data_IF_360961955069
#
_entry.id   IF_360961955069
#
_cell.length_a   1.000
_cell.length_b   1.000
_cell.length_c   1.000
_cell.angle_alpha   90.00
_cell.angle_beta   90.00
_cell.angle_gamma   90.00
#
_symmetry.space_group_name_H-M   'P 1'
#
loop_
_entity.id
_entity.type
_entity.pdbx_description
1 polymer ?
#
# COMPACT_ATOMS: atom_id res chain seq x y z
N UNK A 1 -43.80 19.55 14.20
CA UNK A 1 -42.69 19.67 14.64
C UNK A 1 -41.80 19.77 13.33
N UNK A 2 -41.71 20.77 12.88
CA UNK A 2 -40.67 20.61 11.47
C UNK A 2 -39.84 20.43 11.54
N UNK A 3 -39.06 18.78 11.16
CA UNK A 3 -38.03 19.33 10.92
C UNK A 3 -37.66 19.58 10.06
N UNK A 4 -36.97 20.86 10.36
CA UNK A 4 -35.60 21.61 9.29
C UNK A 4 -34.57 21.05 9.14
N UNK A 5 -34.39 20.10 7.64
CA UNK A 5 -33.45 19.17 7.42
C UNK A 5 -32.48 20.57 7.43
N UNK A 6 -31.34 20.14 8.18
CA UNK A 6 -29.83 21.06 7.60
C UNK A 6 -29.77 20.07 6.98
N UNK A 7 -29.69 20.61 5.76
CA UNK A 7 -28.69 20.92 4.47
C UNK A 7 -27.18 21.53 4.88
N UNK A 8 -26.31 21.20 5.72
CA UNK A 8 -25.64 21.51 4.53
C UNK A 8 -24.40 20.42 5.09
N UNK A 9 -24.28 19.59 3.40
CA UNK A 9 -22.87 18.89 3.33
C UNK A 9 -22.65 19.41 1.82
N UNK A 10 -22.37 21.09 1.91
CA UNK A 10 -21.88 21.85 0.83
C UNK A 10 -20.35 21.82 1.53
N UNK A 11 -19.62 20.86 1.22
CA UNK A 11 -18.17 20.68 1.29
C UNK A 11 -17.51 20.82 0.20
N UNK A 12 -16.80 21.67 -0.28
CA UNK A 12 -16.46 21.79 -2.11
C UNK A 12 -15.00 21.13 -2.18
N UNK A 13 -15.04 21.33 -3.48
CA UNK A 13 -14.32 21.33 -4.59
C UNK A 13 -13.74 22.68 -4.78
N UNK A 14 -12.91 23.18 -4.31
CA UNK A 14 -12.94 24.86 -4.29
C UNK A 14 -11.74 24.87 -4.92
N UNK A 15 -11.85 25.99 -6.13
CA UNK A 15 -10.66 26.29 -7.11
C UNK A 15 -11.04 27.95 -6.99
N UNK A 16 -9.44 28.69 -6.80
CA UNK A 16 -9.04 29.77 -6.62
C UNK A 16 -10.31 30.85 -5.65
N UNK A 17 -10.55 29.81 -4.60
CA UNK A 17 -11.38 30.15 -3.46
C UNK A 17 -13.08 29.97 -4.04
N UNK A 18 -13.28 30.23 -5.00
CA UNK A 18 -14.36 29.40 -5.89
C UNK A 18 -15.07 27.90 -5.98
N UNK A 19 -16.10 27.77 -4.83
CA UNK A 19 -16.93 26.48 -4.86
C UNK A 19 -17.12 26.01 -6.67
N UNK A 20 -17.02 24.86 -6.74
CA UNK A 20 -16.99 24.67 -8.25
C UNK A 20 -18.32 23.02 -8.02
N UNK A 21 -19.28 23.63 -8.10
CA UNK A 21 -20.02 22.83 -8.22
C UNK A 21 -20.94 21.87 -9.32
N UNK A 22 -20.36 22.48 -10.82
CA UNK A 22 -20.64 21.52 -11.79
C UNK A 22 -20.12 20.86 -12.74
N UNK A 23 -19.58 19.75 -12.48
CA UNK A 23 -18.98 18.35 -12.71
C UNK A 23 -18.85 18.70 -14.06
N UNK A 24 -19.58 18.48 -15.22
CA UNK A 24 -19.79 18.98 -16.71
C UNK A 24 -18.59 19.97 -17.29
N UNK A 25 -19.02 20.96 -16.60
CA UNK A 25 -18.80 22.44 -16.89
C UNK A 25 -17.12 22.37 -16.61
N UNK A 26 -16.66 22.20 -15.37
CA UNK A 26 -15.64 21.92 -14.93
C UNK A 26 -14.63 21.32 -16.06
N UNK A 27 -15.18 19.96 -15.86
CA UNK A 27 -14.23 18.95 -16.98
C UNK A 27 -14.27 19.53 -18.44
N UNK A 28 -14.67 20.25 -19.07
CA UNK A 28 -14.67 20.77 -20.07
C UNK A 28 -13.75 22.31 -20.25
N UNK A 29 -13.53 22.82 -18.83
CA UNK A 29 -12.63 23.87 -18.46
C UNK A 29 -11.13 23.10 -18.60
N UNK A 30 -11.13 22.24 -17.47
CA UNK A 30 -9.71 21.27 -17.80
C UNK A 30 -9.54 20.80 -19.07
N UNK A 31 -10.12 20.42 -19.32
CA UNK A 31 -9.85 19.56 -21.10
C UNK A 31 -9.35 20.81 -21.75
N UNK A 32 -10.19 22.45 -21.99
CA UNK A 32 -9.39 23.65 -22.84
C UNK A 32 -7.98 23.42 -22.34
N UNK A 33 -7.76 23.58 -20.71
CA UNK A 33 -6.06 23.93 -20.49
C UNK A 33 -5.23 22.42 -20.69
N UNK A 34 -5.49 21.78 -21.11
CA UNK A 34 -4.89 20.41 -21.19
C UNK A 34 -4.47 20.54 -23.03
N UNK A 35 -2.85 19.63 -22.66
CA UNK A 35 -2.58 18.97 -24.08
C UNK A 35 -3.45 18.04 -25.21
N UNK A 36 -3.50 18.81 -26.47
CA UNK A 36 -3.98 17.99 -27.01
C UNK A 36 -4.64 16.60 -27.23
N UNK A 37 -3.47 15.94 -27.09
CA UNK A 37 -3.29 14.34 -26.60
C UNK A 37 -4.02 13.88 -25.34
N UNK A 38 -4.24 14.58 -24.52
CA UNK A 38 -4.95 14.29 -23.00
C UNK A 38 -7.01 14.72 -23.44
N UNK A 39 -7.13 15.55 -24.39
CA UNK A 39 -8.61 16.76 -23.69
C UNK A 39 -9.63 15.59 -24.24
N UNK A 40 -9.23 14.83 -25.12
CA UNK A 40 -10.21 13.32 -24.91
C UNK A 40 -10.89 12.11 -23.84
N UNK A 41 -9.55 12.13 -23.23
CA UNK A 41 -9.57 11.32 -21.52
C UNK A 41 -10.26 12.55 -20.38
N UNK A 42 -10.31 13.68 -20.69
CA UNK A 42 -10.89 14.57 -20.06
C UNK A 42 -11.93 15.12 -20.16
N UNK A 43 -12.75 14.21 -21.15
CA UNK A 43 -13.87 14.36 -21.43
C UNK A 43 -14.75 13.07 -21.03
N UNK A 44 -14.00 12.10 -20.40
CA UNK A 44 -14.72 10.74 -20.41
C UNK A 44 -15.15 10.97 -19.06
N UNK A 45 -16.37 9.76 -19.06
CA UNK A 45 -17.07 9.52 -17.64
C UNK A 45 -16.19 9.56 -16.86
N UNK A 46 -14.84 8.52 -16.39
CA UNK A 46 -14.10 8.68 -15.50
C UNK A 46 -13.74 9.98 -14.96
N UNK A 47 -13.61 10.96 -15.50
CA UNK A 47 -13.22 12.30 -14.86
C UNK A 47 -14.19 13.10 -14.23
N UNK A 48 -15.58 12.97 -14.75
CA UNK A 48 -16.83 13.03 -14.57
C UNK A 48 -16.94 12.31 -12.92
N UNK A 49 -16.93 11.59 -12.97
CA UNK A 49 -17.15 10.49 -11.70
C UNK A 49 -15.52 11.11 -10.85
N UNK A 50 -14.49 11.52 -11.15
CA UNK A 50 -13.40 12.11 -10.11
C UNK A 50 -14.25 13.39 -9.68
N UNK A 51 -14.75 14.41 -10.31
CA UNK A 51 -14.76 15.88 -9.67
C UNK A 51 -15.95 15.80 -9.00
N UNK A 52 -16.81 14.43 -9.57
CA UNK A 52 -18.12 14.08 -8.42
C UNK A 52 -17.78 13.70 -7.05
N UNK A 53 -17.02 12.77 -7.25
CA UNK A 53 -16.19 12.56 -6.26
C UNK A 53 -15.44 13.51 -4.95
N UNK A 54 -14.85 13.71 -5.69
CA UNK A 54 -14.32 15.30 -5.11
C UNK A 54 -14.97 16.20 -4.32
N UNK A 55 -15.95 16.55 -5.44
CA UNK A 55 -17.36 17.79 -4.48
C UNK A 55 -18.08 16.78 -3.67
N UNK A 56 -18.05 15.55 -3.31
CA UNK A 56 -18.80 14.71 -2.47
C UNK A 56 -17.90 14.31 -1.48
N UNK A 57 -16.79 15.32 -1.03
CA UNK A 57 -15.92 14.74 0.10
C UNK A 57 -16.70 15.46 1.00
N UNK A 58 -16.13 14.67 2.33
CA UNK A 58 -16.48 15.31 3.51
C UNK A 58 -15.64 16.29 4.35
N UNK A 59 -14.28 16.58 3.25
CA UNK A 59 -13.45 17.61 3.27
C UNK A 59 -13.12 18.47 2.55
N UNK A 60 -12.63 19.88 2.24
CA UNK A 60 -13.17 20.49 1.37
C UNK A 60 -11.50 20.39 0.86
N UNK A 61 -11.68 19.91 -0.58
CA UNK A 61 -10.57 19.88 -1.54
C UNK A 61 -10.19 21.12 -1.87
N UNK A 62 -9.01 22.34 -1.80
CA UNK A 62 -8.79 22.99 -2.53
C UNK A 62 -7.60 22.94 -3.37
N UNK A 63 -7.76 23.86 -4.43
CA UNK A 63 -6.50 23.77 -5.26
C UNK A 63 -6.73 25.49 -5.64
N UNK A 64 -5.43 25.91 -5.51
CA UNK A 64 -5.02 27.57 -6.17
C UNK A 64 -5.71 27.81 -7.45
N UNK A 65 -5.78 27.08 -8.29
CA UNK A 65 -6.15 27.11 -9.67
C UNK A 65 -6.37 25.98 -10.35
N UNK A 66 -6.79 26.13 -11.55
CA UNK A 66 -7.67 24.96 -12.41
C UNK A 66 -6.25 24.00 -13.14
N UNK A 67 -5.16 24.84 -13.02
CA UNK A 67 -3.60 23.84 -13.30
C UNK A 67 -3.65 23.15 -12.46
N UNK A 68 -3.86 23.26 -10.94
CA UNK A 68 -3.72 22.46 -10.37
C UNK A 68 -4.09 21.21 -9.87
N UNK A 69 -5.09 21.32 -10.02
CA UNK A 69 -6.67 20.25 -10.37
C UNK A 69 -6.20 19.66 -11.54
N UNK A 70 -5.65 19.95 -12.83
CA UNK A 70 -5.47 19.35 -13.99
C UNK A 70 -4.43 18.71 -13.30
N UNK A 71 -3.73 19.15 -13.24
CA UNK A 71 -2.68 18.10 -12.68
C UNK A 71 -2.98 16.83 -11.71
N UNK A 72 -3.66 16.78 -10.89
CA UNK A 72 -3.71 16.24 -10.13
C UNK A 72 -4.71 15.27 -10.92
N UNK A 73 -5.92 15.29 -11.64
CA UNK A 73 -6.65 14.33 -12.46
C UNK A 73 -5.97 14.07 -13.69
N UNK A 74 -4.49 14.65 -14.12
CA UNK A 74 -4.36 13.71 -14.77
C UNK A 74 -3.08 12.42 -14.41
N UNK A 75 -2.67 12.83 -13.07
CA UNK A 75 -1.91 12.36 -12.51
C UNK A 75 -3.06 10.66 -12.11
N UNK A 76 -4.16 11.07 -11.45
CA UNK A 76 -4.93 9.86 -11.18
C UNK A 76 -5.89 9.30 -12.42
N UNK A 77 -5.72 9.49 -13.47
CA UNK A 77 -5.77 9.04 -14.85
C UNK A 77 -4.71 8.02 -15.38
N UNK A 78 -3.32 8.54 -15.00
CA UNK A 78 -2.46 7.77 -15.56
C UNK A 78 -2.12 6.92 -14.50
N UNK A 79 -2.13 7.06 -13.59
CA UNK A 79 -2.25 5.70 -12.24
C UNK A 79 -3.60 4.93 -12.54
N UNK A 80 -4.87 4.92 -12.58
CA UNK A 80 -5.42 4.16 -12.89
C UNK A 80 -5.48 3.28 -14.52
N UNK A 81 -4.49 3.93 -15.61
CA UNK A 81 -4.14 3.71 -16.67
C UNK A 81 -2.73 2.40 -16.58
N UNK A 82 -1.43 2.56 -15.06
CA UNK A 82 -0.46 1.92 -15.05
C UNK A 82 -1.13 0.94 -14.25
N UNK A 83 -2.21 1.27 -13.27
CA UNK A 83 -2.40 0.07 -12.31
C UNK A 83 -3.27 -0.87 -13.56
N UNK A 84 -4.04 -0.72 -14.45
CA UNK A 84 -4.94 -1.15 -15.28
C UNK A 84 -3.68 -2.17 -15.98
N UNK A 85 -2.45 -1.62 -16.91
CA UNK A 85 -1.43 -2.44 -17.26
C UNK A 85 -0.98 -3.21 -16.20
N UNK A 86 -0.85 -3.33 -15.36
CA UNK A 86 -0.64 -4.15 -14.58
C UNK A 86 -0.87 -5.57 -14.41
N UNK A 87 -2.25 -5.08 -14.29
CA UNK A 87 -3.28 -6.43 -14.40
C UNK A 87 -3.68 -7.10 -15.61
N UNK A 88 -3.23 -6.21 -16.12
CA UNK A 88 -3.77 -6.98 -17.60
C UNK A 88 -2.42 -7.74 -18.05
N UNK A 89 -1.28 -7.66 -17.57
CA UNK A 89 -0.28 -8.07 -18.22
C UNK A 89 0.57 -7.59 -19.27
N UNK A 90 -0.28 -6.24 -19.23
CA UNK A 90 0.74 -5.28 -20.23
C UNK A 90 2.28 -5.02 -19.74
N UNK A 91 2.28 -4.93 -18.39
CA UNK A 91 3.07 -4.66 -17.20
C UNK A 91 3.57 -6.45 -16.91
N UNK A 92 5.26 -6.76 -16.84
CA UNK A 92 5.62 -8.18 -16.55
C UNK A 92 5.44 -8.09 -15.18
N UNK A 93 4.42 -8.09 -14.26
CA UNK A 93 4.49 -8.03 -12.70
C UNK A 93 3.73 -9.26 -12.49
N UNK A 94 3.93 -9.71 -11.40
CA UNK A 94 3.61 -11.04 -10.56
C UNK A 94 4.58 -10.58 -8.95
N UNK A 95 3.71 -11.21 -8.02
CA UNK A 95 4.52 -11.87 -7.01
C UNK A 95 5.35 -12.53 -6.78
N UNK A 96 6.19 -12.18 -6.01
CA UNK A 96 7.81 -13.18 -5.71
C UNK A 96 6.86 -14.14 -5.09
N UNK A 97 7.48 -15.17 -5.10
CA UNK A 97 6.92 -16.69 -4.50
C UNK A 97 8.27 -17.50 -4.53
N UNK A 98 9.00 -17.67 -2.70
CA UNK A 98 9.99 -18.47 -2.65
C UNK A 98 9.90 -19.61 -2.54
N UNK A 99 8.58 -20.23 -3.08
CA UNK A 99 8.20 -21.48 -3.15
C UNK A 99 8.38 -22.55 -4.25
N UNK A 100 7.94 -21.30 -5.41
CA UNK A 100 7.95 -21.88 -6.83
C UNK A 100 9.22 -21.51 -7.47
N UNK A 101 10.47 -20.67 -6.97
CA UNK A 101 11.59 -20.28 -7.74
C UNK A 101 10.90 -18.77 -8.25
N UNK A 102 10.02 -18.13 -8.13
CA UNK A 102 9.61 -16.26 -8.13
C UNK A 102 10.49 -15.46 -7.51
N UNK A 103 11.70 -15.37 -7.75
CA UNK A 103 12.73 -14.35 -7.37
C UNK A 103 12.35 -13.00 -7.26
N UNK A 104 12.89 -12.05 -6.06
CA UNK A 104 12.08 -10.79 -6.58
C UNK A 104 12.70 -9.95 -7.53
N UNK A 105 12.53 -8.99 -8.31
CA UNK A 105 13.01 -8.71 -9.72
C UNK A 105 12.62 -7.24 -9.76
N UNK A 106 13.59 -6.67 -9.99
CA UNK A 106 12.93 -5.13 -10.54
C UNK A 106 13.37 -4.37 -12.04
N UNK A 107 13.13 -4.56 -12.95
CA UNK A 107 13.61 -3.61 -13.81
C UNK A 107 14.57 -4.24 -15.05
N UNK A 108 14.81 -5.63 -14.83
CA UNK A 108 15.62 -6.60 -16.40
C UNK A 108 14.44 -7.77 -15.69
N UNK A 109 14.71 -8.53 -17.04
CA UNK A 109 14.43 -10.17 -17.06
C UNK A 109 15.67 -10.87 -17.11
N UNK A 110 16.88 -9.98 -16.94
CA UNK A 110 17.99 -11.67 -16.88
C UNK A 110 18.15 -11.82 -15.89
N UNK A 111 19.18 -12.77 -15.48
CA UNK A 111 20.04 -13.00 -14.23
C UNK A 111 20.71 -12.58 -13.40
N UNK A 112 20.49 -10.84 -13.57
CA UNK A 112 20.79 -10.27 -12.56
C UNK A 112 19.85 -9.70 -11.62
N UNK A 113 18.52 -9.63 -12.05
CA UNK A 113 17.01 -10.07 -11.23
C UNK A 113 16.72 -7.88 -10.83
N UNK A 114 17.71 -6.96 -11.05
CA UNK A 114 17.64 -5.91 -10.32
C UNK A 114 18.42 -5.09 -11.60
N UNK A 115 18.03 -4.11 -11.73
CA UNK A 115 18.39 -3.33 -12.75
C UNK A 115 19.35 -2.04 -12.38
N UNK A 116 20.54 -1.82 -13.30
CA UNK A 116 21.80 -1.04 -12.64
C UNK A 116 20.62 0.31 -12.31
N UNK A 117 19.61 1.00 -11.93
CA UNK A 117 18.78 1.82 -11.35
C UNK A 117 18.14 1.77 -10.17
N UNK A 118 18.11 0.40 -9.46
CA UNK A 118 17.74 -0.14 -8.60
C UNK A 118 19.22 -0.61 -7.40
N UNK A 119 18.97 -0.61 -6.56
CA UNK A 119 19.67 -1.28 -5.41
C UNK A 119 19.02 -2.37 -4.76
N UNK A 120 18.68 -3.65 -4.08
CA UNK A 120 17.83 -4.43 -3.60
C UNK A 120 18.97 -4.31 -2.37
N UNK A 121 17.62 -4.08 -1.16
CA UNK A 121 18.56 -3.59 -0.13
C UNK A 121 18.54 -5.15 1.01
N UNK A 122 18.17 -6.07 0.28
CA UNK A 122 18.43 -7.34 1.47
C UNK A 122 18.60 -8.60 0.34
N UNK A 123 19.56 -8.25 -0.16
CA UNK A 123 19.86 -9.49 -1.72
C UNK A 123 20.16 -11.22 -0.99
N UNK A 124 20.58 -11.03 0.19
CA UNK A 124 20.62 -12.51 0.79
C UNK A 124 18.87 -13.10 1.26
N UNK A 125 17.85 -12.31 1.26
CA UNK A 125 16.57 -12.61 1.67
C UNK A 125 16.09 -12.54 0.74
N UNK A 126 15.45 -14.14 -0.07
CA UNK A 126 14.53 -14.88 -0.74
C UNK A 126 13.01 -14.02 -0.33
N UNK A 127 12.92 -13.83 0.81
CA UNK A 127 11.15 -13.44 1.33
C UNK A 127 11.45 -11.51 0.95
N UNK A 128 12.67 -10.89 0.87
CA UNK A 128 12.54 -9.66 0.98
C UNK A 128 12.40 -9.20 -0.52
N UNK A 129 11.45 -7.99 -1.04
CA UNK A 129 11.39 -7.34 -2.16
C UNK A 129 11.31 -6.48 -1.83
N UNK A 130 12.77 -4.80 -1.91
CA UNK A 130 12.50 -3.55 -1.33
C UNK A 130 13.41 -3.38 -1.97
N UNK A 131 13.41 -2.48 -3.07
CA UNK A 131 14.84 -1.84 -4.17
C UNK A 131 14.70 -0.45 -3.90
N UNK A 132 15.63 0.59 -3.70
CA UNK A 132 15.92 1.96 -3.62
C UNK A 132 16.24 2.26 -4.72
N UNK A 133 16.03 3.29 -5.10
CA UNK A 133 16.52 3.82 -6.34
C UNK A 133 18.62 4.46 -5.92
N UNK A 134 19.31 4.30 -7.40
CA UNK A 134 20.50 4.47 -7.18
C UNK A 134 20.63 5.81 -7.43
N UNK A 135 21.33 6.89 -6.28
CA UNK A 135 21.48 8.20 -6.42
C UNK A 135 21.58 8.95 -7.83
N UNK A 136 22.43 8.41 -8.58
CA UNK A 136 22.78 8.84 -10.08
C UNK A 136 21.86 8.64 -10.92
N UNK A 137 20.77 7.89 -11.08
CA UNK A 137 19.92 7.64 -11.90
C UNK A 137 18.36 8.91 -11.68
N UNK A 138 18.53 9.18 -13.07
CA UNK A 138 16.93 9.79 -13.13
C UNK A 138 15.92 9.32 -12.34
N UNK A 139 15.38 9.87 -11.57
CA UNK A 139 13.92 9.32 -11.51
C UNK A 139 13.29 8.44 -12.66
N UNK A 140 12.98 9.29 -13.76
CA UNK A 140 11.87 9.32 -14.68
C UNK A 140 12.98 8.29 -15.81
N UNK A 141 14.01 7.89 -15.16
CA UNK A 141 15.02 6.83 -16.11
C UNK A 141 14.93 5.50 -15.41
N UNK A 142 15.04 5.62 -13.86
CA UNK A 142 14.93 4.70 -13.00
C UNK A 142 13.05 3.50 -13.74
N UNK A 143 12.85 4.43 -13.63
CA UNK A 143 10.84 3.75 -13.60
C UNK A 143 10.20 3.33 -14.65
N UNK A 144 10.94 4.18 -16.20
CA UNK A 144 10.37 4.16 -17.29
C UNK A 144 10.60 2.63 -17.94
N UNK A 145 9.82 1.87 -17.81
CA UNK A 145 9.97 0.43 -19.22
C UNK A 145 10.98 1.15 -19.65
N UNK A 146 12.09 0.52 -20.45
CA UNK A 146 13.00 0.80 -21.82
C UNK A 146 12.24 0.66 -23.12
N UNK A 147 11.50 1.55 -24.16
CA UNK A 147 10.68 1.16 -25.05
C UNK A 147 10.93 -0.03 -25.26
N UNK A 148 9.74 -0.38 -25.69
CA UNK A 148 9.49 -1.91 -25.97
C UNK A 148 9.92 -3.02 -25.02
N UNK A 149 10.45 -2.82 -24.14
CA UNK A 149 10.43 -3.47 -22.51
C UNK A 149 9.46 -3.83 -21.82
N UNK A 150 9.40 -4.58 -21.46
CA UNK A 150 8.24 -4.76 -20.43
C UNK A 150 9.06 -4.43 -18.91
N UNK A 151 8.73 -3.73 -18.21
CA UNK A 151 8.98 -3.29 -16.62
C UNK A 151 8.87 -4.47 -15.86
N UNK A 152 10.02 -5.67 -15.58
CA UNK A 152 9.68 -6.91 -14.80
C UNK A 152 9.38 -6.60 -13.55
N UNK A 153 8.29 -6.79 -13.01
CA UNK A 153 8.64 -7.14 -11.64
C UNK A 153 7.98 -8.01 -10.63
N UNK A 154 8.89 -8.38 -9.91
CA UNK A 154 8.70 -9.42 -8.68
C UNK A 154 8.68 -9.21 -7.31
N UNK A 155 7.52 -8.88 -6.69
CA UNK A 155 7.27 -8.16 -5.59
C UNK A 155 5.92 -8.34 -4.78
N UNK A 156 5.73 -7.23 -3.88
CA UNK A 156 4.70 -7.59 -2.96
C UNK A 156 4.18 -6.43 -3.80
N UNK A 157 2.80 -7.01 -3.34
CA UNK A 157 1.38 -5.70 -3.92
C UNK A 157 1.42 -4.43 -3.08
N UNK A 158 2.06 -3.81 -2.16
CA UNK A 158 2.67 -2.23 -1.24
C UNK A 158 3.41 -1.86 -2.96
N UNK A 159 4.80 -2.71 -2.82
CA UNK A 159 5.82 -2.73 -4.24
C UNK A 159 5.09 -1.66 -5.28
N UNK A 160 4.17 -2.96 -5.86
CA UNK A 160 3.33 -2.68 -7.46
C UNK A 160 2.67 -1.58 -7.24
N UNK A 161 1.85 -1.15 -5.91
CA UNK A 161 1.14 0.41 -5.86
C UNK A 161 2.16 1.55 -5.86
N UNK A 162 3.26 1.50 -5.08
CA UNK A 162 3.95 2.01 -5.34
C UNK A 162 4.98 2.53 -6.67
N UNK A 163 5.23 2.04 -7.62
CA UNK A 163 4.89 1.86 -8.97
C UNK A 163 4.09 2.35 -9.75
N UNK A 164 3.02 1.83 -9.37
CA UNK A 164 1.58 2.22 -10.21
C UNK A 164 1.62 4.19 -9.78
N UNK A 165 2.17 4.77 -8.24
CA UNK A 165 2.01 6.25 -8.01
C UNK A 165 3.40 6.90 -8.99
N UNK A 166 4.45 6.25 -8.78
CA UNK A 166 5.45 7.06 -9.70
C UNK A 166 5.33 6.87 -11.17
N UNK A 167 4.44 5.57 -11.95
CA UNK A 167 4.09 6.10 -13.50
C UNK A 167 2.99 6.83 -13.41
N UNK A 168 2.21 7.11 -12.91
CA UNK A 168 0.70 7.69 -12.38
C UNK A 168 1.56 9.58 -12.68
N UNK A 169 2.41 9.97 -11.77
CA UNK A 169 3.42 11.07 -12.02
C UNK A 169 4.19 10.92 -12.97
N UNK A 170 5.17 10.24 -13.69
CA UNK A 170 5.66 10.40 -14.67
C UNK A 170 4.69 10.15 -15.77
N UNK A 171 3.78 9.56 -16.25
CA UNK A 171 2.99 9.56 -17.37
C UNK A 171 1.60 10.87 -17.50
N UNK A 172 1.28 11.31 -16.04
CA UNK A 172 0.38 12.30 -15.87
C UNK A 172 0.97 14.06 -16.31
N UNK A 173 2.45 14.20 -15.42
CA UNK A 173 2.42 15.52 -15.24
C UNK A 173 3.67 15.47 -16.40
N UNK A 174 4.30 14.33 -17.09
CA UNK A 174 5.73 14.04 -17.89
C UNK A 174 6.98 14.21 -17.16
N UNK A 175 7.97 13.86 -17.44
CA UNK A 175 9.35 13.50 -17.45
C UNK A 175 9.56 14.80 -16.34
N UNK A 176 10.19 16.36 -16.78
CA UNK A 176 10.82 17.07 -16.34
C UNK A 176 9.79 17.47 -15.26
N UNK A 177 8.76 17.77 -15.07
CA UNK A 177 7.83 17.63 -13.82
C UNK A 177 7.72 16.32 -12.61
N UNK A 178 7.44 15.53 -13.20
CA UNK A 178 8.48 14.41 -12.11
C UNK A 178 9.63 14.51 -11.74
N UNK A 179 10.87 15.05 -11.96
CA UNK A 179 12.16 15.42 -11.69
C UNK A 179 11.57 16.46 -10.15
N UNK A 180 11.16 17.48 -11.23
CA UNK A 180 11.22 18.43 -9.79
C UNK A 180 10.03 17.88 -8.57
N UNK A 181 9.21 16.56 -9.09
CA UNK A 181 8.90 16.31 -7.62
C UNK A 181 9.52 15.22 -6.43
N UNK A 182 10.27 14.22 -7.67
CA UNK A 182 11.70 13.76 -7.20
C UNK A 182 12.98 14.45 -6.19
N UNK A 183 12.93 15.59 -6.71
CA UNK A 183 13.77 16.72 -5.62
C UNK A 183 13.35 16.85 -4.75
N UNK A 184 11.94 16.64 -4.34
CA UNK A 184 11.07 16.72 -2.82
C UNK A 184 11.17 15.85 -2.42
N UNK A 185 10.70 14.62 -2.82
CA UNK A 185 10.66 13.33 -1.92
C UNK A 185 11.95 12.45 -1.81
N UNK A 186 13.06 12.66 -2.59
CA UNK A 186 14.44 12.45 -3.09
C UNK A 186 14.22 11.11 -3.35
N UNK A 187 15.40 9.88 -2.97
CA UNK A 187 14.99 9.07 -3.64
C UNK A 187 13.78 7.73 -3.37
N UNK A 188 13.04 7.25 -4.75
CA UNK A 188 12.51 6.20 -4.39
C UNK A 188 12.51 5.00 -3.69
N UNK A 189 12.18 4.67 -3.51
CA UNK A 189 11.54 3.33 -2.90
C UNK A 189 10.24 2.56 -3.41
N UNK A 190 10.86 1.09 -4.05
CA UNK A 190 9.62 0.52 -3.64
C UNK A 190 9.68 -1.28 -2.85
N UNK A 191 8.70 -1.36 -2.67
CA UNK A 191 8.44 -2.64 -1.42
C UNK A 191 7.82 -2.50 -0.28
N UNK A 192 8.35 -2.06 1.11
CA UNK A 192 7.65 -1.95 2.29
C UNK A 192 7.08 -0.73 2.19
N UNK A 193 5.79 -0.16 2.98
CA UNK A 193 5.59 0.83 3.28
C UNK A 193 6.07 2.12 4.31
N UNK A 194 7.04 1.63 5.06
CA UNK A 194 7.95 2.16 5.68
C UNK A 194 9.11 1.04 5.84
N UNK A 195 10.47 2.06 6.16
CA UNK A 195 12.00 1.18 6.66
C UNK A 195 12.15 1.69 7.73
N UNK A 196 11.96 0.64 8.97
CA UNK A 196 12.12 1.39 10.15
C UNK A 196 11.23 2.25 10.30
N UNK A 197 11.55 3.65 11.39
CA UNK A 197 11.07 4.90 11.16
C UNK A 197 11.10 6.01 9.93
N UNK A 198 11.18 5.16 8.96
CA UNK A 198 10.98 6.28 7.22
C UNK A 198 10.35 5.80 7.00
N UNK A 199 9.08 6.22 6.69
CA UNK A 199 7.86 6.05 5.63
C UNK A 199 8.35 6.40 4.04
N UNK A 200 7.91 5.48 3.67
CA UNK A 200 8.04 4.90 1.99
C UNK A 200 7.81 6.83 1.12
N UNK A 201 8.57 7.21 0.51
CA UNK A 201 8.10 8.21 -0.06
C UNK A 201 7.23 8.43 -0.89
N UNK A 202 6.74 7.28 -1.72
CA UNK A 202 5.28 7.54 -2.30
C UNK A 202 3.84 7.42 -1.18
N UNK A 203 4.40 7.21 0.03
CA UNK A 203 2.67 7.79 0.90
C UNK A 203 2.93 9.41 1.20
N UNK A 204 3.77 10.19 0.38
CA UNK A 204 3.55 11.62 0.37
C UNK A 204 2.23 11.89 -0.67
N UNK A 205 2.29 10.85 -1.21
CA UNK A 205 0.78 11.34 -1.88
C UNK A 205 -0.43 10.70 -1.94
N UNK A 206 -0.20 10.26 -0.37
CA UNK A 206 -1.48 9.17 -0.43
C UNK A 206 -1.92 9.30 1.04
N UNK A 207 -2.65 10.81 1.48
CA UNK A 207 -3.29 11.48 2.57
C UNK A 207 -4.05 10.34 2.93
N UNK A 208 -4.38 10.15 4.25
CA UNK A 208 -5.44 9.20 4.41
C UNK A 208 -6.93 9.49 4.42
N UNK A 209 -7.73 9.51 3.91
CA UNK A 209 -9.19 9.86 3.98
C UNK A 209 -10.61 9.09 4.59
N UNK A 210 -11.47 10.01 4.58
CA UNK A 210 -12.53 8.58 5.26
C UNK A 210 -13.72 7.66 4.01
N UNK A 211 -13.56 6.74 5.27
CA UNK A 211 -14.15 5.43 4.36
C UNK A 211 -15.79 5.86 3.61
N UNK A 212 -16.27 6.69 4.37
CA UNK A 212 -17.72 6.93 4.22
C UNK A 212 -17.97 8.15 3.08
N UNK A 213 -16.44 8.34 2.48
CA UNK A 213 -16.81 9.92 1.44
C UNK A 213 -16.66 8.71 0.53
N UNK A 214 -17.38 9.29 -0.67
CA UNK A 214 -17.23 8.37 -2.23
C UNK A 214 -15.71 8.57 -2.22
N UNK A 215 -15.25 7.45 -2.82
CA UNK A 215 -13.68 6.93 -3.10
C UNK A 215 -13.40 7.48 -4.82
N UNK A 216 -12.54 8.45 -5.05
CA UNK A 216 -12.35 9.09 -5.84
C UNK A 216 -11.60 8.27 -6.67
N UNK A 217 -11.58 7.96 -8.62
CA UNK A 217 -10.89 6.77 -8.89
C UNK A 217 -9.23 7.26 -8.81
N UNK A 218 -8.47 6.08 -8.68
CA UNK A 218 -6.85 6.55 -8.17
C UNK A 218 -6.90 6.26 -6.78
N UNK A 219 -7.73 6.64 -5.84
CA UNK A 219 -7.81 6.28 -4.52
C UNK A 219 -7.05 4.92 -4.14
N UNK A 220 -6.44 4.62 -3.01
CA UNK A 220 -5.88 3.78 -2.07
C UNK A 220 -6.52 3.42 -1.63
N UNK A 221 -7.21 1.87 -1.30
CA UNK A 221 -8.13 1.22 -0.96
C UNK A 221 -7.25 0.06 -0.28
N UNK A 222 -7.53 -0.23 1.14
CA UNK A 222 -6.71 -1.28 1.76
C UNK A 222 -8.45 -2.01 2.04
N UNK A 223 -8.07 -3.64 1.72
CA UNK A 223 -9.68 -4.64 1.59
C UNK A 223 -8.74 -5.33 2.78
N UNK A 224 -9.20 -5.33 4.00
CA UNK A 224 -8.84 -6.02 5.12
C UNK A 224 -9.17 -7.90 4.81
N UNK A 225 -9.26 -8.52 5.61
CA UNK A 225 -9.51 -10.00 5.61
C UNK A 225 -9.86 -10.38 6.91
N UNK A 226 -10.65 -11.19 7.10
CA UNK A 226 -11.16 -11.17 8.99
C UNK A 226 -9.85 -10.98 9.72
N UNK A 227 -10.48 -10.20 11.09
CA UNK A 227 -9.66 -9.62 11.95
C UNK A 227 -8.41 -10.55 12.38
N UNK A 228 -8.74 -11.72 12.60
CA UNK A 228 -8.50 -12.60 13.30
C UNK A 228 -7.31 -13.98 12.11
N UNK A 229 -7.29 -13.60 10.84
CA UNK A 229 -6.50 -14.21 10.14
C UNK A 229 -5.32 -14.04 10.23
N UNK A 230 -4.07 -13.02 10.73
CA UNK A 230 -2.67 -12.82 11.20
C UNK A 230 -2.85 -13.76 12.18
N UNK A 231 -3.57 -14.23 13.55
CA UNK A 231 -3.43 -14.99 14.41
C UNK A 231 -3.86 -16.40 13.79
N UNK A 232 -4.65 -16.99 12.59
CA UNK A 232 -4.70 -18.28 12.71
C UNK A 232 -3.93 -18.55 11.32
N UNK A 233 -3.39 -17.70 10.71
CA UNK A 233 -2.48 -18.01 9.41
C UNK A 233 -1.57 -16.77 9.45
N UNK A 234 -0.33 -17.05 10.26
CA UNK A 234 0.41 -16.12 10.63
C UNK A 234 1.43 -15.80 9.06
N UNK A 235 1.59 -17.25 8.62
CA UNK A 235 2.45 -17.13 6.78
C UNK A 235 1.73 -17.10 6.28
N UNK A 236 0.60 -16.92 5.95
CA UNK A 236 -0.68 -16.57 5.06
C UNK A 236 -0.46 -15.27 4.08
N UNK A 237 -0.52 -15.27 2.87
CA UNK A 237 -0.70 -14.00 2.06
C UNK A 237 -1.50 -13.11 2.40
N UNK A 238 -2.72 -13.95 2.43
CA UNK A 238 -4.19 -13.07 2.12
C UNK A 238 -4.28 -11.89 3.47
N UNK A 239 -3.75 -11.10 4.16
CA UNK A 239 -4.08 -10.55 5.08
C UNK A 239 -5.17 -9.76 4.71
N UNK A 240 -4.87 -9.54 3.27
CA UNK A 240 -6.09 -8.66 2.97
C UNK A 240 -4.91 -8.07 1.35
N UNK A 241 -5.23 -7.20 0.46
CA UNK A 241 -5.49 -6.36 -0.63
C UNK A 241 -4.92 -5.40 -0.45
N UNK A 242 -4.20 -4.70 -1.30
CA UNK A 242 -3.81 -3.25 -1.82
C UNK A 242 -4.63 -3.10 -3.18
N UNK A 243 -5.34 -2.51 -3.27
CA UNK A 243 -5.92 -2.17 -4.33
C UNK A 243 -6.13 -0.56 -4.45
N UNK A 244 -6.89 -0.38 -5.77
CA UNK A 244 -6.85 1.03 -6.51
C UNK A 244 -8.26 0.81 -6.90
N UNK A 245 -8.99 2.27 -6.38
CA UNK A 245 -10.20 2.28 -7.09
C UNK A 245 -10.05 2.66 -8.38
N UNK A 246 -11.26 1.76 -9.15
CA UNK A 246 -10.50 1.88 -10.37
C UNK A 246 -12.37 3.07 -11.55
N UNK A 247 -12.80 3.00 -10.44
CA UNK A 247 -14.00 4.11 -11.48
C UNK A 247 -15.38 2.73 -11.10
N UNK A 248 -16.50 2.95 -11.69
CA UNK A 248 -17.69 2.91 -11.73
C UNK A 248 -17.94 1.87 -13.44
N UNK A 249 -18.33 0.48 -13.44
CA UNK A 249 -19.13 0.23 -14.77
C UNK A 249 -20.43 0.97 -15.18
N UNK A 250 -20.58 0.63 -16.57
CA UNK A 250 -21.89 1.51 -16.86
C UNK A 250 -23.05 1.23 -15.89
N UNK A 251 -23.56 0.52 -14.90
CA UNK A 251 -24.45 0.02 -14.33
C UNK A 251 -24.11 0.33 -12.93
N UNK A 252 -22.97 1.36 -12.71
CA UNK A 252 -22.86 2.37 -11.65
C UNK A 252 -22.31 0.99 -10.44
N UNK A 253 -21.69 0.27 -11.03
CA UNK A 253 -21.48 -0.61 -10.05
C UNK A 253 -19.83 -0.41 -9.68
N UNK A 254 -19.19 0.00 -8.57
CA UNK A 254 -17.35 0.12 -7.68
C UNK A 254 -16.53 -1.35 -8.11
N UNK A 255 -15.45 -0.51 -9.15
CA UNK A 255 -14.45 -1.79 -9.65
C UNK A 255 -13.21 -1.46 -8.81
N UNK A 256 -11.88 -2.31 -8.44
CA UNK A 256 -11.40 -1.69 -7.81
C UNK A 256 -9.69 -2.66 -8.58
N UNK A 257 -8.89 -2.17 -8.33
CA UNK A 257 -7.81 -3.59 -8.99
C UNK A 257 -6.72 -3.59 -8.04
N UNK A 258 -5.53 -4.40 -8.01
CA UNK A 258 -4.38 -4.62 -7.26
C UNK A 258 -3.68 -5.61 -7.68
N UNK A 259 -2.71 -5.91 -7.52
CA UNK A 259 -1.78 -6.90 -7.76
C UNK A 259 -2.36 -8.29 -7.80
N UNK A 260 -2.64 -9.26 -8.49
CA UNK A 260 -3.48 -10.36 -8.66
C UNK A 260 -5.14 -10.22 -8.91
N UNK A 261 -5.58 -8.71 -8.38
CA UNK A 261 -6.91 -8.61 -8.84
C UNK A 261 -7.33 -7.58 -9.96
N UNK A 262 -7.46 -8.21 -11.10
CA UNK A 262 -7.98 -7.23 -11.50
C UNK A 262 -9.78 -6.69 -12.08
N UNK A 263 -9.84 -5.63 -12.19
CA UNK A 263 -11.47 -5.29 -12.17
C UNK A 263 -12.21 -5.58 -11.69
N UNK A 264 -12.14 -6.02 -10.66
CA UNK A 264 -13.03 -6.82 -9.46
C UNK A 264 -14.09 -5.67 -8.63
N UNK A 265 -15.28 -6.23 -8.27
CA UNK A 265 -16.29 -5.32 -7.47
C UNK A 265 -15.52 -5.67 -6.07
N UNK A 266 -16.67 -5.04 -5.14
CA UNK A 266 -16.73 -5.24 -4.04
C UNK A 266 -16.43 -6.71 -3.44
N UNK A 267 -17.62 -7.15 -3.95
CA UNK A 267 -18.48 -8.51 -3.57
C UNK A 267 -17.11 -9.60 -3.97
N UNK A 268 -16.84 -9.51 -5.39
CA UNK A 268 -15.84 -10.46 -5.32
C UNK A 268 -14.38 -10.60 -4.78
N UNK A 269 -13.65 -9.11 -4.55
CA UNK A 269 -12.96 -8.88 -3.54
C UNK A 269 -13.08 -9.57 -2.28
N UNK A 270 -14.33 -9.44 -1.76
CA UNK A 270 -15.05 -10.00 -0.39
C UNK A 270 -14.98 -11.79 -0.36
N UNK A 271 -15.19 -11.84 -1.86
CA UNK A 271 -15.17 -13.72 -2.22
C UNK A 271 -14.07 -14.32 -2.06
N UNK A 272 -12.92 -13.65 -2.60
CA UNK A 272 -11.53 -13.95 -2.43
C UNK A 272 -10.88 -13.86 -1.53
N UNK A 273 -11.44 -13.30 -0.27
CA UNK A 273 -10.30 -13.15 0.91
C UNK A 273 -10.97 -14.03 1.74
N UNK A 274 -12.66 -14.20 1.39
CA UNK A 274 -12.99 -15.38 2.10
C UNK A 274 -12.86 -16.51 2.14
N UNK A 275 -12.50 -16.98 0.78
CA UNK A 275 -12.17 -18.25 0.62
C UNK A 275 -10.49 -18.55 0.47
N UNK A 276 -9.77 -17.44 0.53
CA UNK A 276 -8.25 -17.92 1.42
C UNK A 276 -8.61 -17.91 2.80
N UNK A 277 -8.94 -17.17 3.42
CA UNK A 277 -9.59 -17.63 4.72
C UNK A 277 -9.46 -18.92 5.40
N UNK A 278 -10.85 -19.32 4.26
CA UNK A 278 -11.06 -20.82 4.41
C UNK A 278 -10.32 -21.88 4.42
N UNK A 279 -9.36 -21.55 3.35
CA UNK A 279 -8.23 -22.58 2.80
C UNK A 279 -7.53 -22.69 3.95
N UNK A 280 -6.85 -21.45 4.01
CA UNK A 280 -5.30 -21.06 5.08
C UNK A 280 -5.77 -21.41 6.63
N UNK A 281 -7.00 -20.51 7.29
CA UNK A 281 -7.55 -21.00 8.82
C UNK A 281 -8.25 -22.15 8.90
N UNK A 282 -8.31 -23.26 8.12
CA UNK A 282 -9.15 -24.34 8.73
C UNK A 282 -9.28 -24.81 9.69
N UNK A 283 -10.20 -25.03 10.63
CA UNK A 283 -11.85 -25.11 10.37
C UNK A 283 -12.50 -24.10 10.67
N UNK A 284 -11.58 -22.72 10.83
CA UNK A 284 -12.47 -21.84 11.11
C UNK A 284 -13.09 -21.18 9.76
N UNK A 285 -14.43 -20.33 10.28
CA UNK A 285 -15.47 -20.02 9.58
C UNK A 285 -15.43 -18.68 9.40
N UNK A 286 -16.41 -18.09 8.62
CA UNK A 286 -16.27 -16.64 8.51
C UNK A 286 -18.18 -16.27 8.60
N UNK A 287 -18.43 -15.60 9.60
CA UNK A 287 -19.67 -15.66 9.92
C UNK A 287 -20.62 -15.02 8.75
N UNK A 288 -20.40 -13.74 8.69
CA UNK A 288 -20.94 -12.47 8.08
C UNK A 288 -19.87 -11.76 6.93
N UNK A 289 -19.78 -12.67 6.09
CA UNK A 289 -18.59 -12.18 5.15
C UNK A 289 -18.68 -10.70 4.26
N UNK A 290 -19.88 -10.22 3.82
CA UNK A 290 -20.21 -8.99 4.09
C UNK A 290 -19.68 -7.58 4.90
N UNK A 291 -19.74 -8.25 6.07
CA UNK A 291 -19.25 -7.16 7.09
C UNK A 291 -17.84 -7.37 8.04
N UNK A 292 -17.13 -8.90 7.76
CA UNK A 292 -16.11 -9.03 8.04
C UNK A 292 -14.78 -8.66 7.57
N UNK A 293 -15.32 -8.94 5.93
CA UNK A 293 -13.76 -8.52 4.98
C UNK A 293 -14.04 -7.63 4.70
N UNK A 294 -13.33 -6.48 5.02
CA UNK A 294 -13.34 -5.15 4.32
C UNK A 294 -12.73 -4.05 4.36
N UNK A 295 -13.38 -3.36 3.42
CA UNK A 295 -11.95 -2.31 3.30
C UNK A 295 -11.55 -1.09 4.68
N UNK A 296 -10.84 -0.96 5.20
CA UNK A 296 -10.02 -0.67 6.59
C UNK A 296 -9.59 0.63 6.31
N UNK A 297 -8.93 1.01 5.34
CA UNK A 297 -8.14 2.27 5.02
C UNK A 297 -8.37 2.65 3.87
N UNK A 298 -8.57 3.97 3.50
CA UNK A 298 -8.78 4.65 2.20
C UNK A 298 -7.51 5.94 2.22
N UNK A 299 -7.09 5.84 1.34
CA UNK A 299 -6.06 7.13 1.15
C UNK A 299 -6.11 7.85 -0.15
N UNK A 300 -5.84 8.99 -0.47
CA UNK A 300 -6.23 9.85 -1.45
C UNK A 300 -4.79 9.80 -2.17
N UNK A 301 -4.91 9.75 -3.95
CA UNK A 301 -3.90 9.79 -4.74
C UNK A 301 -4.20 11.26 -5.26
N UNK A 302 -3.27 11.97 -4.06
CA UNK A 302 -3.08 13.49 -4.21
C UNK A 302 -1.63 14.26 -4.53
N UNK A 303 -1.88 15.42 -5.19
CA UNK A 303 -0.21 15.77 -5.04
C UNK A 303 -0.25 16.75 -3.81
N UNK A 304 0.94 16.83 -3.25
CA UNK A 304 0.89 17.43 -1.63
C UNK A 304 1.36 18.83 -2.30
N UNK A 305 0.50 19.70 -1.51
CA UNK A 305 0.55 21.16 -1.72
C UNK A 305 2.08 21.97 -1.30
N UNK A 306 2.49 21.56 -0.05
CA UNK A 306 3.92 21.84 0.60
C UNK A 306 4.30 20.30 0.76
N UNK A 307 5.90 20.51 0.56
CA UNK A 307 6.53 19.35 0.15
C UNK A 307 7.90 19.69 0.62
N UNK A 308 8.18 19.42 1.87
CA UNK A 308 9.67 19.81 2.46
C UNK A 308 9.52 18.61 3.25
N UNK A 309 9.81 17.13 2.75
CA UNK A 309 10.75 16.13 3.27
C UNK A 309 11.76 15.81 2.42
N UNK A 310 12.61 16.35 2.77
CA UNK A 310 13.98 15.90 2.33
C UNK A 310 14.74 14.64 3.15
N UNK A 311 14.31 13.53 3.01
CA UNK A 311 15.16 12.05 3.76
C UNK A 311 15.79 11.68 2.63
N UNK A 312 16.59 12.52 3.50
CA UNK A 312 18.75 11.96 3.61
C UNK A 312 18.52 10.12 3.87
N UNK A 313 18.70 9.44 3.55
CA UNK A 313 18.76 8.25 3.92
C UNK A 313 20.09 7.40 4.59
N UNK A 314 19.77 7.60 6.02
CA UNK A 314 21.54 7.44 6.09
C UNK A 314 21.67 5.96 5.51
N UNK A 315 23.56 5.93 5.28
CA UNK A 315 23.58 4.15 4.90
C UNK A 315 23.34 3.20 5.61
N UNK A 316 22.77 2.01 5.38
CA UNK A 316 22.75 0.92 5.75
C UNK A 316 24.11 0.37 6.36
N UNK A 317 23.42 0.55 8.17
CA UNK A 317 24.65 -0.59 8.75
C UNK A 317 24.47 -2.32 8.64
N UNK A 318 24.92 -2.79 7.92
CA UNK A 318 25.21 -4.17 7.37
C UNK A 318 25.49 -4.53 9.24
N UNK A 319 24.30 -5.34 10.23
CA UNK A 319 24.64 -5.46 11.18
C UNK A 319 24.27 -6.81 11.06
N UNK A 320 25.50 -7.82 11.52
CA UNK A 320 25.32 -9.51 11.45
C UNK A 320 24.44 -9.70 12.80
N UNK A 321 23.11 -9.82 12.88
CA UNK A 321 22.77 -10.49 14.28
C UNK A 321 22.89 -11.91 14.22
N UNK A 322 22.91 -12.32 15.46
CA UNK A 322 22.53 -14.19 15.75
C UNK A 322 21.46 -14.24 16.20
N UNK A 323 20.62 -14.28 15.32
CA UNK A 323 18.75 -14.43 15.82
C UNK A 323 18.90 -16.03 16.32
N UNK A 324 18.03 -15.81 17.73
CA UNK A 324 17.98 -17.21 17.77
C UNK A 324 16.44 -17.43 18.39
N UNK A 325 15.96 -18.67 17.92
CA UNK A 325 14.51 -19.09 18.07
C UNK A 325 14.65 -20.19 19.42
N UNK A 326 13.76 -18.99 20.28
CA UNK A 326 13.18 -19.60 21.61
C UNK A 326 12.66 -20.61 21.45
N UNK A 327 13.05 -21.45 22.72
CA UNK A 327 12.02 -22.86 23.27
C UNK A 327 10.83 -22.73 23.50
N UNK A 328 9.96 -23.69 23.90
CA UNK A 328 8.67 -23.32 24.49
C UNK A 328 8.64 -23.24 25.91
N UNK A 329 10.14 -23.76 26.61
CA UNK A 329 10.37 -23.20 27.87
C UNK A 329 10.74 -21.71 28.25
N UNK A 330 11.52 -21.80 27.22
CA UNK A 330 11.54 -20.02 27.38
C UNK A 330 10.77 -18.97 27.28
N UNK A 331 9.59 -19.28 26.41
CA UNK A 331 8.63 -18.54 26.19
C UNK A 331 7.49 -18.40 27.39
N UNK A 332 7.32 -19.12 27.82
CA UNK A 332 6.60 -20.14 29.38
C UNK A 332 7.20 -19.51 30.59
N UNK A 333 8.73 -19.29 30.52
CA UNK A 333 9.56 -18.27 31.42
C UNK A 333 9.21 -16.98 31.16
N UNK A 334 9.11 -16.45 30.19
CA UNK A 334 8.56 -14.70 29.88
C UNK A 334 7.85 -14.62 29.89
N UNK A 335 6.29 -15.38 30.41
CA UNK A 335 5.25 -15.03 30.59
C UNK A 335 4.36 -15.66 29.44
N UNK A 336 4.68 -16.72 28.35
CA UNK A 336 3.48 -17.01 27.57
C UNK A 336 3.11 -18.32 27.55
N UNK A 337 1.65 -18.21 27.20
CA UNK A 337 0.36 -19.48 27.64
C UNK A 337 0.05 -20.20 26.59
N UNK A 338 0.32 -21.19 26.39
CA UNK A 338 0.26 -22.11 25.51
C UNK A 338 -1.51 -22.41 25.29
N UNK A 339 -2.25 -21.87 24.40
CA UNK A 339 -3.19 -22.44 23.97
C UNK A 339 -3.56 -24.02 23.52
N UNK A 340 -4.76 -24.26 23.44
CA UNK A 340 -5.49 -25.69 22.60
C UNK A 340 -4.98 -25.21 21.37
N UNK A 341 -4.61 -24.77 20.53
CA UNK A 341 -4.26 -24.76 18.89
C UNK A 341 -2.46 -24.81 19.21
N UNK A 342 -1.95 -24.96 20.08
CA UNK A 342 -0.43 -24.82 19.94
C UNK A 342 0.31 -23.73 20.18
N UNK A 343 -0.98 -22.57 20.13
CA UNK A 343 0.13 -21.12 19.71
C UNK A 343 0.53 -20.82 21.06
N UNK A 344 1.72 -19.92 21.13
CA UNK A 344 1.91 -19.24 22.47
C UNK A 344 1.75 -18.17 22.58
N UNK A 345 0.83 -17.57 23.26
CA UNK A 345 0.34 -15.89 23.62
C UNK A 345 0.94 -15.32 24.52
N UNK A 346 1.43 -14.20 24.48
CA UNK A 346 1.61 -12.84 25.70
C UNK A 346 0.93 -11.98 25.18
N UNK A 347 -0.61 -11.36 26.19
CA UNK A 347 -1.36 -10.42 25.56
C UNK A 347 -0.83 -9.54 25.98
N UNK A 348 0.32 -8.97 26.95
CA UNK A 348 1.01 -7.94 27.19
C UNK A 348 2.55 -7.99 27.44
N UNK A 349 3.34 -7.46 26.41
CA UNK A 349 4.68 -7.51 27.02
C UNK A 349 5.23 -6.66 26.17
N UNK A 350 6.47 -6.07 25.95
CA UNK A 350 6.92 -4.62 25.40
C UNK A 350 8.07 -5.62 23.85
N UNK A 351 8.04 -4.56 23.34
CA UNK A 351 8.73 -4.51 21.82
C UNK A 351 10.15 -5.30 22.39
N UNK A 352 10.84 -4.75 23.06
CA UNK A 352 12.20 -4.50 23.65
C UNK A 352 12.09 -6.08 23.89
N UNK A 353 11.48 -6.78 24.88
CA UNK A 353 11.05 -7.64 25.81
C UNK A 353 11.65 -8.98 24.71
N UNK A 354 10.62 -8.59 23.89
CA UNK A 354 10.03 -9.65 22.30
C UNK A 354 11.50 -9.54 21.84
N UNK A 355 12.40 -8.29 21.47
CA UNK A 355 13.44 -8.34 20.42
C UNK A 355 14.64 -9.01 21.44
N UNK A 356 14.63 -8.90 22.72
CA UNK A 356 15.45 -9.91 23.56
C UNK A 356 15.41 -11.24 23.59
N UNK A 357 13.86 -11.82 23.95
CA UNK A 357 13.61 -12.92 23.43
C UNK A 357 14.43 -13.76 22.05
N UNK A 358 14.30 -13.05 21.01
CA UNK A 358 15.04 -13.54 19.61
C UNK A 358 15.76 -13.18 19.48
N UNK A 359 16.81 -12.59 20.55
CA UNK A 359 18.44 -12.20 19.64
C UNK A 359 18.35 -11.14 18.92
N UNK A 360 17.37 -10.09 18.88
CA UNK A 360 17.21 -9.53 17.40
C UNK A 360 16.73 -7.88 18.23
N UNK A 361 16.90 -6.84 17.64
CA UNK A 361 16.11 -5.23 18.06
C UNK A 361 14.95 -5.01 17.51
N UNK A 362 14.16 -4.12 17.88
CA UNK A 362 12.44 -3.81 17.62
C UNK A 362 13.01 -3.35 16.10
N UNK A 363 14.10 -2.80 15.37
CA UNK A 363 14.31 -2.50 13.92
C UNK A 363 13.99 -3.60 12.96
N UNK A 364 14.69 -5.05 13.82
CA UNK A 364 14.50 -5.57 12.33
C UNK A 364 13.13 -6.57 12.74
N UNK A 365 12.19 -6.22 13.51
CA UNK A 365 11.11 -6.98 13.62
C UNK A 365 10.32 -6.11 12.33
N UNK A 366 9.84 -6.66 11.19
CA UNK A 366 9.19 -6.50 10.16
C UNK A 366 7.60 -6.50 10.40
N UNK A 367 7.16 -5.38 9.32
CA UNK A 367 5.43 -4.95 9.11
C UNK A 367 4.89 -5.62 8.60
N UNK A 368 4.32 -6.36 8.96
CA UNK A 368 3.69 -7.71 7.83
C UNK A 368 3.62 -6.87 6.09
N UNK A 369 4.13 -7.78 5.58
CA UNK A 369 4.87 -7.08 3.54
C UNK A 369 3.67 -6.18 2.98
N UNK A 370 2.42 -5.97 3.64
CA UNK A 370 1.23 -5.68 2.66
C UNK A 370 0.24 -4.93 3.29
N UNK A 371 0.56 -4.79 4.76
CA UNK A 371 -0.69 -4.43 5.62
C UNK A 371 -1.55 -3.39 5.57
N UNK A 372 -0.92 -2.05 5.15
CA UNK A 372 -2.04 -0.44 4.31
C UNK A 372 -2.90 -0.54 5.44
N UNK A 373 -2.29 -1.37 7.29
CA UNK A 373 -3.40 -1.23 7.89
C UNK A 373 -3.25 -0.43 9.37
N UNK A 374 -4.20 0.10 10.21
CA UNK A 374 -4.01 1.39 10.70
C UNK A 374 -3.35 0.91 11.94
N UNK A 375 -3.39 -0.34 12.10
CA UNK A 375 -2.27 -0.86 13.07
C UNK A 375 -2.01 -2.19 12.58
N UNK A 376 -0.74 -2.01 11.69
CA UNK A 376 -0.17 -3.32 10.84
C UNK A 376 0.51 -4.07 12.13
N UNK A 377 0.39 -5.37 12.26
CA UNK A 377 0.93 -6.38 13.12
C UNK A 377 2.63 -6.59 12.02
N UNK A 378 3.25 -6.87 13.22
CA UNK A 378 5.22 -6.51 13.38
C UNK A 378 4.97 -8.98 13.00
N UNK A 379 6.14 -8.89 12.04
CA UNK A 379 6.04 -10.46 12.15
C UNK A 379 7.18 -10.58 12.37
N UNK A 380 8.05 -11.57 13.10
CA UNK A 380 9.59 -12.46 12.86
C UNK A 380 9.99 -13.74 12.26
N UNK A 381 10.54 -14.22 11.75
CA UNK A 381 10.15 -15.57 11.04
C UNK A 381 11.94 -15.91 11.55
N UNK A 382 11.94 -17.12 12.37
CA UNK A 382 13.16 -17.30 12.48
C UNK A 382 13.27 -18.81 12.83
N UNK A 383 14.09 -19.64 12.45
CA UNK A 383 14.64 -20.96 13.37
C UNK A 383 13.28 -21.90 13.59
N UNK A 384 12.52 -22.17 12.55
CA UNK A 384 11.49 -22.97 12.63
C UNK A 384 10.05 -22.09 13.87
N UNK A 385 10.44 -20.43 13.72
CA UNK A 385 9.58 -19.79 14.52
C UNK A 385 9.17 -18.79 14.02
N UNK A 386 7.73 -18.43 14.41
CA UNK A 386 7.03 -17.20 13.42
C UNK A 386 6.21 -16.30 14.52
N UNK A 387 6.40 -15.21 14.99
CA UNK A 387 5.77 -14.04 15.90
C UNK A 387 5.18 -13.69 15.50
N UNK A 388 4.03 -13.25 15.82
CA UNK A 388 3.14 -12.14 15.43
C UNK A 388 2.87 -11.68 16.41
N UNK A 389 3.03 -9.97 16.26
CA UNK A 389 2.60 -8.86 17.72
C UNK A 389 2.21 -7.44 17.11
N UNK A 390 1.33 -7.57 18.36
CA UNK A 390 0.60 -6.02 17.70
C UNK A 390 0.20 -5.36 18.61
N UNK A 391 0.54 -4.10 17.94
CA UNK A 391 0.81 -2.85 18.87
C UNK A 391 -0.38 -2.48 19.72
N UNK A 392 -0.49 -2.11 20.91
CA UNK A 392 -1.56 -1.81 21.63
C UNK A 392 -1.90 -0.51 21.47
N UNK A 393 -0.91 -0.04 20.51
CA UNK A 393 -1.15 1.52 20.32
C UNK A 393 -0.81 2.07 18.88
N UNK A 394 -1.84 2.26 18.10
CA UNK A 394 -1.10 2.51 16.42
C UNK A 394 -0.25 3.41 16.52
N UNK A 395 -0.59 4.35 16.92
CA UNK A 395 0.51 5.71 16.93
C UNK A 395 1.93 5.47 17.73
N UNK A 396 2.25 4.28 18.17
CA UNK A 396 3.48 3.55 18.99
C UNK A 396 4.30 4.06 17.71
N UNK A 397 6.00 4.38 17.97
CA UNK A 397 7.25 4.17 16.97
C UNK A 397 7.24 2.81 17.23
N UNK A 398 7.42 1.99 16.32
CA UNK A 398 7.54 0.80 15.74
C UNK A 398 9.09 0.03 16.52
N UNK A 399 9.88 1.04 16.66
CA UNK A 399 10.80 0.98 16.93
C UNK A 399 11.75 1.11 18.20
N UNK A 400 10.04 1.85 19.30
CA UNK A 400 10.22 2.02 21.27
C UNK A 400 10.46 0.76 21.23
N UNK A 401 11.26 0.75 22.34
CA UNK A 401 11.52 -0.71 23.37
C UNK A 401 10.76 -0.88 23.96
N UNK A 402 9.94 0.47 24.55
CA UNK A 402 9.05 0.23 25.71
C UNK A 402 7.76 0.08 25.10
N UNK A 403 7.05 0.08 23.34
CA UNK A 403 6.27 -0.04 23.00
C UNK A 403 5.00 -1.58 23.31
N UNK A 404 4.18 -1.46 23.78
CA UNK A 404 3.31 -2.75 24.31
C UNK A 404 2.70 -2.99 23.30
N UNK A 405 2.94 -4.58 22.97
CA UNK A 405 2.32 -5.41 22.55
C UNK A 405 1.89 -6.51 22.63
N UNK A 406 0.85 -7.33 22.27
CA UNK A 406 0.40 -8.87 22.44
C UNK A 406 0.91 -8.91 21.49
N UNK A 407 1.38 -10.32 21.50
CA UNK A 407 2.61 -11.08 20.82
C UNK A 407 1.72 -12.88 20.64
N UNK A 408 1.96 -13.53 19.47
CA UNK A 408 1.17 -14.72 19.02
C UNK A 408 2.57 -15.90 18.45
N UNK A 409 2.62 -16.31 18.98
CA UNK A 409 4.46 -17.51 18.42
C UNK A 409 3.61 -18.74 18.55
N UNK A 410 3.97 -19.14 16.71
CA UNK A 410 3.92 -20.84 16.19
C UNK A 410 5.08 -21.32 15.72
N UNK A 411 5.45 -22.10 16.40
CA UNK A 411 6.70 -23.46 16.56
C UNK A 411 6.13 -24.37 14.85
N UNK A 412 7.04 -23.95 14.44
CA UNK A 412 6.69 -24.78 13.51
C UNK A 412 7.45 -26.13 13.65
N UNK A 413 6.68 -27.47 13.12
CA UNK A 413 7.02 -28.64 13.41
C UNK A 413 8.26 -28.78 12.38
N UNK A 414 9.64 -29.19 12.64
CA UNK A 414 10.48 -29.33 11.63
C UNK A 414 9.84 -30.56 10.99
N UNK A 415 10.02 -30.41 9.68
CA UNK A 415 9.31 -31.07 9.00
C UNK A 415 10.13 -32.18 8.49
#
# INVERSE_FOLDING_TARGET
>A
MQMTLDNPKDQALIIDGVDSTDAPALAGRLAALAPAEKQNALNGPLVQEMITAMQGASVPMVYASESELLDEILVRLAAVDAMTSLTSGAYDCDYFDPNIDLKPRIGTTDNSRTSRYWKFLNPTDHWDAAWRQTPQTPPSTAIAPEYGSVLPFRGECAGAYQLVIYWGLLNGLGADRFALMAEKFGTMLVGPWSLGPISNPATLFMPKAPLEDPPIPGDYMYFQNKDDYPELAPDGFWMGLNSMYMGKDALGTRHYSGMGASWQTEANLRMELSNAYYQDCYPHQIEAPLTEVRFTVRALLQLPKEQNVAIEHSADTDSTFVIHAPNVGSLQNAGYTLNENGVLTNPSTTLGALAGLFGTTPEHIRQFRSAGLSNPPGRISFGGVTAVLFFADPEADRNDPAAVVSVHVHMHRNA
#
